data_IF_264275747380
#
_entry.id   IF_264275747380
#
_cell.length_a   1.000
_cell.length_b   1.000
_cell.length_c   1.000
_cell.angle_alpha   90.00
_cell.angle_beta   90.00
_cell.angle_gamma   90.00
#
_symmetry.space_group_name_H-M   'P 1'
#
loop_
_entity.id
_entity.type
_entity.pdbx_description
1 polymer ?
#
# COMPACT_ATOMS: atom_id res chain seq x y z
N UNK A 1 -2.35 -0.85 17.13
CA UNK A 1 -1.23 -0.31 17.08
C UNK A 1 -1.15 0.23 15.83
N UNK A 2 -0.35 1.48 15.75
CA UNK A 2 0.27 1.73 14.14
C UNK A 2 1.40 1.11 13.75
N UNK A 3 1.97 1.48 12.64
CA UNK A 3 3.36 0.68 11.63
C UNK A 3 4.11 2.02 11.68
N UNK A 4 5.32 1.56 11.57
CA UNK A 4 6.40 3.53 10.88
C UNK A 4 5.77 3.89 9.73
N UNK A 5 5.49 3.08 9.08
CA UNK A 5 4.48 3.44 7.24
C UNK A 5 3.63 4.25 7.45
N UNK A 6 2.60 4.31 8.84
CA UNK A 6 1.65 5.22 9.29
C UNK A 6 2.37 6.77 9.34
N UNK A 7 2.33 7.56 8.65
CA UNK A 7 3.56 8.84 9.23
C UNK A 7 2.48 10.17 8.91
N UNK A 8 0.86 9.99 8.53
CA UNK A 8 0.31 11.05 8.20
C UNK A 8 -0.03 11.85 9.57
N UNK A 9 0.62 13.23 9.77
CA UNK A 9 0.02 13.79 11.33
C UNK A 9 1.60 14.15 12.04
N UNK A 10 2.40 13.13 11.80
CA UNK A 10 3.62 13.47 12.38
C UNK A 10 4.43 14.09 12.50
N UNK A 11 5.29 15.05 14.04
CA UNK A 11 6.11 15.67 13.78
C UNK A 11 6.96 15.22 14.32
N UNK A 12 7.83 16.06 13.52
CA UNK A 12 9.81 15.71 14.19
C UNK A 12 10.55 14.92 13.15
N UNK A 13 9.90 14.87 11.66
CA UNK A 13 11.04 14.65 10.33
C UNK A 13 11.50 15.47 9.57
N UNK A 14 11.53 16.62 10.18
CA UNK A 14 12.43 17.81 9.61
C UNK A 14 11.45 18.17 8.20
N UNK A 15 12.51 19.68 7.76
CA UNK A 15 12.08 20.09 6.64
C UNK A 15 12.50 19.17 5.25
N UNK A 16 11.26 19.21 4.44
CA UNK A 16 11.91 18.66 2.67
C UNK A 16 12.84 19.04 2.20
N UNK A 17 13.64 18.63 2.14
CA UNK A 17 15.05 18.70 1.18
C UNK A 17 14.56 18.49 -0.12
N UNK A 18 13.85 18.72 -1.24
CA UNK A 18 13.42 18.22 -2.46
C UNK A 18 14.73 17.93 -3.39
N UNK A 19 14.95 17.33 -4.12
CA UNK A 19 15.69 16.95 -5.06
C UNK A 19 15.76 17.76 -6.37
N UNK A 20 16.92 17.76 -6.64
CA UNK A 20 17.22 19.16 -8.06
C UNK A 20 16.35 18.87 -9.39
N UNK A 21 15.33 19.64 -9.97
CA UNK A 21 14.79 19.13 -11.57
C UNK A 21 15.46 18.57 -12.25
N UNK A 22 16.71 18.35 -12.46
CA UNK A 22 18.02 17.26 -13.61
C UNK A 22 18.53 16.44 -12.53
N UNK A 23 18.41 16.29 -11.31
CA UNK A 23 18.62 14.91 -10.79
C UNK A 23 18.44 13.94 -11.08
N UNK A 24 19.35 12.38 -11.31
CA UNK A 24 18.80 11.14 -12.13
C UNK A 24 17.63 10.90 -11.42
N UNK A 25 17.02 9.85 -12.51
CA UNK A 25 16.15 9.14 -11.70
C UNK A 25 16.21 7.93 -10.44
N UNK A 26 17.78 7.43 -10.88
CA UNK A 26 18.39 6.42 -10.05
C UNK A 26 19.73 7.44 -9.71
N UNK A 27 19.64 7.81 -8.56
CA UNK A 27 20.94 7.78 -7.53
C UNK A 27 22.58 7.06 -7.49
N UNK A 28 21.75 5.78 -7.23
CA UNK A 28 22.86 5.13 -7.39
C UNK A 28 22.82 3.61 -8.34
N UNK A 29 23.94 3.34 -8.86
CA UNK A 29 23.81 1.91 -10.39
C UNK A 29 23.27 1.04 -9.73
N UNK A 30 22.55 0.93 -8.69
CA UNK A 30 21.69 -0.40 -8.42
C UNK A 30 20.30 -0.10 -8.22
N UNK A 31 19.95 1.04 -8.24
CA UNK A 31 18.38 1.69 -7.81
C UNK A 31 17.47 0.79 -9.38
N UNK A 32 17.95 1.47 -9.97
CA UNK A 32 17.36 0.79 -11.09
C UNK A 32 17.10 -1.07 -11.62
N UNK A 33 18.00 -1.26 -10.52
CA UNK A 33 17.89 -3.02 -10.37
C UNK A 33 17.14 -3.53 -9.50
N UNK A 34 17.15 -2.40 -8.49
CA UNK A 34 16.11 -2.95 -7.46
C UNK A 34 14.93 -2.90 -8.02
N UNK A 35 14.54 -1.68 -8.74
CA UNK A 35 13.15 -1.52 -9.46
C UNK A 35 12.63 -3.12 -10.51
N UNK A 36 13.83 -3.00 -10.93
CA UNK A 36 14.09 -4.13 -12.62
C UNK A 36 13.07 -5.60 -11.74
N UNK A 37 14.13 -6.19 -10.32
CA UNK A 37 14.27 -7.35 -9.91
C UNK A 37 12.49 -7.31 -9.12
N UNK A 38 12.20 -6.17 -8.53
CA UNK A 38 10.81 -6.47 -7.96
C UNK A 38 10.34 -6.80 -8.94
N UNK A 39 9.76 -5.42 -10.05
CA UNK A 39 8.91 -6.09 -11.27
C UNK A 39 9.10 -7.38 -11.90
N UNK A 40 9.86 -8.11 -11.99
CA UNK A 40 10.40 -9.18 -12.50
C UNK A 40 9.52 -10.35 -11.74
N UNK A 41 10.15 -10.11 -10.16
CA UNK A 41 9.42 -11.41 -9.34
C UNK A 41 8.20 -10.90 -9.10
N UNK A 42 7.35 -10.14 -9.63
CA UNK A 42 5.99 -10.09 -9.85
C UNK A 42 5.30 -10.88 -11.15
N UNK A 43 6.20 -11.56 -12.06
CA UNK A 43 5.36 -12.56 -12.72
C UNK A 43 5.73 -13.94 -12.06
N UNK A 44 6.31 -13.62 -11.10
CA UNK A 44 6.34 -15.26 -10.52
C UNK A 44 4.77 -15.39 -9.96
N UNK A 45 3.66 -14.91 -9.51
CA UNK A 45 2.53 -14.63 -9.27
C UNK A 45 2.32 -15.33 -7.93
N UNK A 46 3.41 -15.39 -7.28
CA UNK A 46 3.54 -15.48 -5.61
C UNK A 46 2.52 -14.56 -4.73
N UNK A 47 2.29 -13.65 -5.04
CA UNK A 47 2.15 -11.74 -4.21
C UNK A 47 1.45 -11.22 -5.13
N UNK A 48 0.56 -10.75 -4.54
CA UNK A 48 -0.19 -9.12 -5.14
C UNK A 48 0.40 -7.68 -4.75
N UNK A 49 -0.25 -6.92 -4.99
CA UNK A 49 0.38 -5.59 -4.58
C UNK A 49 0.00 -5.33 -2.86
N UNK A 50 -1.08 -5.46 -2.95
CA UNK A 50 -1.61 -5.62 -1.45
C UNK A 50 -0.58 -6.68 0.04
N UNK A 51 -0.29 -7.67 -0.48
CA UNK A 51 0.71 -8.74 0.08
C UNK A 51 2.24 -7.81 0.22
N UNK A 52 2.56 -7.00 -0.69
CA UNK A 52 3.78 -6.72 -1.25
C UNK A 52 3.99 -5.58 -0.59
N UNK A 53 3.09 -4.56 -0.13
CA UNK A 53 2.57 -3.51 0.57
C UNK A 53 3.04 -3.71 2.05
N UNK A 54 2.20 -5.34 2.01
CA UNK A 54 2.15 -5.69 3.75
C UNK A 54 3.40 -6.21 4.47
N UNK A 55 3.79 -6.50 3.45
CA UNK A 55 5.60 -7.19 3.23
C UNK A 55 6.78 -6.21 3.91
N UNK A 56 6.76 -4.95 2.96
CA UNK A 56 7.02 -3.51 2.93
C UNK A 56 6.58 -2.76 4.66
N UNK A 57 5.65 -2.81 5.55
CA UNK A 57 4.68 -2.40 6.56
C UNK A 57 5.15 -3.30 7.41
N UNK A 58 6.49 -4.60 7.44
CA UNK A 58 6.31 -5.47 7.84
C UNK A 58 7.90 -4.93 8.55
N UNK A 59 8.45 -4.65 7.54
CA UNK A 59 10.10 -4.24 8.05
C UNK A 59 10.10 -3.51 9.34
N UNK A 60 11.25 -4.31 10.07
CA UNK A 60 11.37 -3.45 11.79
C UNK A 60 11.61 -2.11 11.53
N UNK A 61 11.35 -1.58 12.37
CA UNK A 61 10.89 0.27 12.93
C UNK A 61 12.21 0.54 12.54
N UNK A 62 13.02 0.34 13.17
CA UNK A 62 14.46 0.98 13.06
C UNK A 62 15.25 0.65 11.82
N UNK A 63 15.09 -0.33 11.06
CA UNK A 63 15.49 -0.68 9.76
C UNK A 63 14.58 0.51 8.67
N UNK A 64 13.38 0.12 9.00
CA UNK A 64 12.45 1.19 7.91
C UNK A 64 13.15 2.63 7.92
N UNK A 65 13.25 3.30 9.65
CA UNK A 65 13.38 4.40 9.33
C UNK A 65 14.78 4.96 8.94
N UNK A 66 15.76 3.79 8.69
CA UNK A 66 17.08 4.36 8.30
C UNK A 66 17.44 3.95 6.86
N UNK A 67 16.28 3.15 5.81
CA UNK A 67 16.57 2.59 4.93
C UNK A 67 16.16 3.88 3.86
N UNK A 68 17.21 3.68 2.86
CA UNK A 68 16.35 4.32 1.99
C UNK A 68 15.22 3.98 1.45
N UNK A 69 14.59 4.32 -0.15
CA UNK A 69 13.48 4.01 -1.28
C UNK A 69 13.83 2.93 -1.60
N UNK A 70 14.97 2.54 -2.00
CA UNK A 70 14.83 1.36 -2.62
C UNK A 70 15.59 0.30 -1.80
N UNK A 71 16.24 0.43 -0.58
CA UNK A 71 16.56 -0.72 0.56
C UNK A 71 15.21 -0.90 1.27
N UNK A 72 14.21 -0.18 1.23
CA UNK A 72 12.60 -0.98 1.57
C UNK A 72 12.28 -1.73 0.36
N UNK A 73 12.45 -1.70 -0.68
CA UNK A 73 12.07 -2.16 -2.03
C UNK A 73 12.52 -3.64 -1.88
N UNK A 74 14.03 -3.87 -1.23
CA UNK A 74 15.09 -4.46 -1.84
C UNK A 74 14.60 -5.45 -0.60
N UNK A 75 14.28 -4.97 1.06
CA UNK A 75 14.14 -5.70 1.85
C UNK A 75 12.62 -6.33 1.62
N UNK A 76 11.61 -5.44 1.66
CA UNK A 76 10.75 -6.07 1.24
C UNK A 76 10.47 -7.42 0.47
N UNK A 77 11.07 -7.18 -1.01
CA UNK A 77 10.76 -7.97 -1.93
C UNK A 77 11.78 -9.14 -1.16
N UNK A 78 13.13 -9.71 -0.26
CA UNK A 78 13.80 -10.61 -0.01
C UNK A 78 13.01 -11.10 0.85
N UNK A 79 11.85 -10.92 1.93
CA UNK A 79 10.96 -11.29 2.43
C UNK A 79 10.00 -11.52 2.17
N UNK A 80 9.15 -11.07 1.07
CA UNK A 80 8.25 -12.18 -0.06
C UNK A 80 8.90 -13.11 -0.97
N UNK A 81 9.95 -13.03 -1.23
CA UNK A 81 10.74 -14.27 -1.65
C UNK A 81 10.82 -15.88 -0.97
N UNK A 82 11.22 -15.59 0.50
CA UNK A 82 11.57 -15.92 1.89
C UNK A 82 9.70 -16.35 2.02
N UNK A 83 9.12 -15.53 2.48
CA UNK A 83 7.39 -15.95 2.53
C UNK A 83 6.85 -17.04 1.96
N UNK A 84 7.11 -16.55 0.56
CA UNK A 84 6.56 -17.33 -0.80
C UNK A 84 7.37 -18.18 -1.21
N UNK A 85 8.02 -19.29 -0.48
CA UNK A 85 9.00 -20.50 -0.59
C UNK A 85 9.96 -20.10 -2.25
N UNK A 86 9.86 -18.96 -2.90
CA UNK A 86 10.59 -18.92 -3.87
C UNK A 86 11.88 -18.98 -3.67
N UNK A 87 13.00 -18.60 -2.12
CA UNK A 87 14.14 -18.51 -2.22
C UNK A 87 13.90 -19.42 -0.30
N UNK A 88 14.97 -20.08 -0.45
CA UNK A 88 15.37 -20.19 1.15
C UNK A 88 16.17 -18.98 1.36
N UNK A 89 16.13 -19.19 2.81
CA UNK A 89 16.92 -17.70 3.81
C UNK A 89 18.35 -18.10 3.48
N UNK A 90 18.89 -19.53 2.94
CA UNK A 90 20.36 -20.15 2.81
C UNK A 90 20.53 -19.39 1.21
N UNK A 91 19.86 -19.39 0.62
CA UNK A 91 20.03 -19.37 -0.76
C UNK A 91 20.32 -17.85 -1.19
N UNK A 92 19.49 -16.79 -0.25
CA UNK A 92 19.55 -15.60 -0.35
C UNK A 92 20.52 -14.83 0.45
N UNK A 93 21.24 -15.67 1.63
CA UNK A 93 22.71 -15.30 2.30
C UNK A 93 23.88 -15.75 1.41
N UNK A 94 23.88 -17.22 1.03
CA UNK A 94 24.92 -17.37 -0.42
C UNK A 94 25.29 -17.01 -1.41
N UNK A 95 24.13 -16.19 -1.72
CA UNK A 95 23.59 -15.64 -3.52
C UNK A 95 23.61 -16.05 -4.52
N UNK A 96 23.21 -17.68 -4.20
CA UNK A 96 23.07 -18.45 -5.25
C UNK A 96 22.17 -19.71 -4.89
N UNK A 97 21.20 -20.26 -6.01
CA UNK A 97 20.62 -21.32 -5.92
C UNK A 97 21.29 -22.53 -5.41
N UNK A 98 20.39 -22.95 -4.68
CA UNK A 98 20.29 -24.83 -4.29
C UNK A 98 19.85 -25.72 -4.29
N UNK A 99 19.60 -26.41 -6.03
CA UNK A 99 19.46 -27.33 -6.49
C UNK A 99 18.09 -26.68 -7.76
N UNK A 100 17.31 -27.37 -7.89
CA UNK A 100 16.35 -26.48 -9.05
C UNK A 100 14.91 -26.55 -8.67
N UNK A 101 14.25 -25.22 -8.76
CA UNK A 101 12.67 -24.47 -8.49
C UNK A 101 12.03 -24.83 -10.12
N UNK A 102 10.68 -25.31 -9.84
CA UNK A 102 9.65 -24.96 -10.92
C UNK A 102 9.44 -23.95 -10.72
N UNK A 103 9.83 -22.42 -10.43
CA UNK A 103 9.43 -21.37 -11.08
C UNK A 103 10.93 -20.99 -12.35
N UNK A 104 11.68 -21.87 -12.48
CA UNK A 104 13.14 -21.69 -13.00
C UNK A 104 12.46 -21.19 -14.83
N UNK A 105 11.07 -22.03 -14.81
CA UNK A 105 10.90 -21.48 -16.45
C UNK A 105 9.65 -20.19 -16.23
N UNK A 106 9.60 -19.52 -15.17
CA UNK A 106 8.78 -18.56 -15.00
C UNK A 106 9.36 -17.43 -14.75
N UNK A 107 9.54 -16.59 -15.47
CA UNK A 107 9.88 -14.78 -16.30
C UNK A 107 9.38 -13.85 -16.98
N UNK A 108 9.60 -12.93 -16.79
CA UNK A 108 9.33 -11.90 -17.65
C UNK A 108 10.28 -11.43 -19.05
N UNK A 109 9.60 -11.92 -20.62
CA UNK A 109 10.91 -11.46 -21.30
C UNK A 109 10.76 -10.08 -21.63
N UNK A 110 11.86 -10.00 -21.76
CA UNK A 110 12.39 -8.43 -21.98
C UNK A 110 11.64 -7.15 -22.76
N UNK A 111 11.41 -8.29 -24.44
CA UNK A 111 10.42 -7.62 -25.00
C UNK A 111 9.09 -7.50 -24.62
N UNK A 112 8.93 -8.36 -23.52
CA UNK A 112 7.28 -8.12 -23.02
C UNK A 112 6.94 -6.67 -22.16
N UNK A 113 7.87 -6.52 -21.52
CA UNK A 113 7.73 -5.45 -20.23
C UNK A 113 6.93 -4.52 -20.62
N UNK A 114 7.01 -3.66 -21.86
CA UNK A 114 7.10 -2.23 -22.08
C UNK A 114 5.18 -2.66 -22.29
N UNK A 115 4.70 -3.74 -22.98
CA UNK A 115 3.05 -3.92 -22.92
C UNK A 115 2.59 -4.19 -21.70
N UNK A 116 3.41 -4.67 -20.33
CA UNK A 116 3.03 -5.26 -19.46
C UNK A 116 2.51 -4.22 -18.60
N UNK A 117 3.68 -3.20 -18.51
CA UNK A 117 4.02 -2.28 -18.07
C UNK A 117 2.41 -0.71 -18.21
N UNK A 118 2.39 -0.50 -19.80
CA UNK A 118 1.00 -0.04 -20.53
C UNK A 118 -0.38 -0.62 -19.67
N UNK A 119 -0.36 -1.82 -20.07
CA UNK A 119 -1.43 -2.36 -19.70
C UNK A 119 -2.25 -2.26 -18.09
N UNK A 120 -1.20 -1.95 -17.30
CA UNK A 120 -1.79 -1.31 -15.19
C UNK A 120 -1.95 -2.83 -15.00
N UNK A 121 -2.61 -2.81 -13.67
CA UNK A 121 -3.31 -3.29 -13.04
C UNK A 121 -4.80 -2.61 -12.29
N UNK A 122 -5.70 -2.95 -12.98
CA UNK A 122 -6.95 -2.38 -12.28
C UNK A 122 -7.32 -3.31 -11.56
N UNK A 123 -7.64 -2.35 -10.01
CA UNK A 123 -8.13 -2.83 -8.70
C UNK A 123 -9.97 -3.01 -8.84
N UNK A 124 -10.40 -2.16 -10.03
CA UNK A 124 -11.68 -2.07 -9.85
C UNK A 124 -12.14 -3.89 -10.34
N UNK A 125 -13.30 -4.49 -9.32
CA UNK A 125 -13.94 -5.12 -9.52
C UNK A 125 -15.54 -5.26 -9.64
N UNK A 126 -16.04 -6.16 -10.03
CA UNK A 126 -17.75 -6.55 -9.72
C UNK A 126 -17.61 -6.90 -8.20
N UNK A 127 -18.61 -6.23 -7.85
CA UNK A 127 -19.44 -6.79 -6.40
C UNK A 127 -20.67 -6.78 -5.90
N UNK A 128 -21.33 -7.91 -5.13
CA UNK A 128 -22.72 -7.45 -5.38
C UNK A 128 -23.23 -6.77 -3.69
N UNK A 129 -22.13 -6.00 -3.08
CA UNK A 129 -21.96 -5.15 -1.71
C UNK A 129 -23.31 -3.62 -2.39
N UNK A 130 -23.95 -3.72 -1.90
CA UNK A 130 -24.94 -2.59 -2.33
C UNK A 130 -24.26 -1.16 -1.85
N UNK A 131 -24.22 -0.31 -2.57
CA UNK A 131 -23.68 1.19 -2.39
C UNK A 131 -24.47 2.12 -1.53
N UNK A 132 -23.61 2.07 -0.16
CA UNK A 132 -24.60 2.22 1.82
C UNK A 132 -24.73 4.23 1.20
N UNK A 133 -24.19 4.70 0.04
CA UNK A 133 -23.78 6.07 0.30
C UNK A 133 -23.88 6.97 -0.70
N UNK A 134 -24.13 8.58 -0.69
CA UNK A 134 -24.20 9.11 -2.02
C UNK A 134 -23.25 10.16 -1.76
N UNK A 135 -22.94 10.76 -2.63
CA UNK A 135 -22.62 12.26 -2.97
C UNK A 135 -22.99 13.42 -1.78
N UNK A 136 -22.03 14.01 -0.91
CA UNK A 136 -22.70 14.39 -0.43
C UNK A 136 -23.01 14.29 1.12
N UNK A 137 -23.31 12.59 1.76
CA UNK A 137 -23.52 12.44 2.77
C UNK A 137 -21.95 12.36 3.75
N UNK A 138 -22.41 12.43 5.10
CA UNK A 138 -21.63 12.68 5.77
C UNK A 138 -21.42 11.56 6.15
N UNK A 139 -20.32 10.86 6.42
CA UNK A 139 -19.78 9.72 7.00
C UNK A 139 -18.95 10.00 8.20
N UNK A 140 -18.72 8.59 9.30
CA UNK A 140 -17.37 8.63 10.00
C UNK A 140 -16.90 7.61 9.60
N UNK A 141 -15.54 7.48 10.03
CA UNK A 141 -14.61 6.60 9.50
C UNK A 141 -14.70 5.59 11.26
N UNK A 142 -14.42 4.49 11.42
CA UNK A 142 -14.03 3.73 12.34
C UNK A 142 -13.57 4.48 13.66
N UNK A 143 -13.85 3.84 14.78
CA UNK A 143 -12.93 4.27 15.93
C UNK A 143 -11.17 3.67 16.06
N UNK A 144 -11.71 2.64 15.04
CA UNK A 144 -10.17 1.53 15.56
C UNK A 144 -9.41 1.54 14.19
N UNK A 145 -8.44 1.76 13.05
CA UNK A 145 -7.62 1.48 12.03
C UNK A 145 -7.32 -0.12 11.90
N UNK A 146 -7.18 -0.86 12.79
CA UNK A 146 -6.83 -2.00 12.56
C UNK A 146 -7.49 -3.29 11.47
N UNK A 147 -6.87 -4.06 10.84
CA UNK A 147 -7.73 -4.84 9.84
C UNK A 147 -8.59 -5.78 10.90
N UNK A 148 -9.65 -5.65 10.21
CA UNK A 148 -11.02 -6.45 10.84
C UNK A 148 -10.75 -7.88 11.00
N UNK A 149 -10.18 -8.60 10.13
CA UNK A 149 -9.83 -10.44 10.06
C UNK A 149 -8.72 -10.67 10.28
N UNK A 150 -7.60 -9.66 10.73
CA UNK A 150 -5.99 -10.32 10.87
C UNK A 150 -5.66 -9.54 11.78
N UNK A 151 -4.89 -9.96 13.28
CA UNK A 151 -4.72 -9.08 13.99
C UNK A 151 -2.90 -8.37 13.56
N UNK A 152 -2.57 -7.30 13.55
CA UNK A 152 -2.20 -6.61 12.85
C UNK A 152 -1.65 -6.53 11.74
N UNK A 153 -2.44 -6.98 10.86
CA UNK A 153 -2.98 -6.88 9.13
C UNK A 153 -2.91 -5.81 8.85
N UNK A 154 -2.54 -5.53 7.36
CA UNK A 154 -2.77 -4.50 6.38
C UNK A 154 -4.12 -3.64 6.41
N UNK A 155 -4.44 -2.34 5.95
CA UNK A 155 -5.35 -1.61 6.27
C UNK A 155 -4.83 0.02 5.63
N UNK A 156 -5.78 -0.16 5.16
CA UNK A 156 -5.84 1.63 4.46
C UNK A 156 -6.00 2.74 5.19
N UNK A 157 -7.14 2.31 6.50
CA UNK A 157 -7.34 3.74 6.95
C UNK A 157 -6.11 3.92 8.07
N UNK A 158 -5.67 5.42 7.42
CA UNK A 158 -4.49 6.01 8.55
C UNK A 158 -5.46 6.34 9.82
N UNK A 159 -4.01 6.27 10.76
CA UNK A 159 -4.34 6.78 12.03
C UNK A 159 -4.90 8.04 12.36
N UNK A 160 -4.66 9.19 11.74
CA UNK A 160 -5.26 10.75 12.04
C UNK A 160 -6.40 10.42 11.44
N UNK A 161 -7.32 9.91 10.36
CA UNK A 161 -8.32 9.61 10.24
C UNK A 161 -9.29 9.19 10.79
N UNK A 162 -9.23 8.12 12.20
CA UNK A 162 -9.90 7.32 12.84
C UNK A 162 -10.61 8.71 13.95
N UNK A 163 -12.22 7.82 13.43
CA UNK A 163 -13.04 8.76 14.55
C UNK A 163 -13.48 10.08 13.22
N UNK A 164 -12.45 10.37 12.44
CA UNK A 164 -13.15 11.46 11.91
C UNK A 164 -14.86 11.70 10.83
N UNK A 165 -14.66 12.74 11.47
CA UNK A 165 -16.44 13.02 10.05
C UNK A 165 -16.08 13.60 8.78
N UNK A 166 -16.57 12.94 7.45
CA UNK A 166 -15.59 13.69 6.69
C UNK A 166 -17.38 13.52 5.82
N UNK A 167 -17.17 14.02 4.41
CA UNK A 167 -18.47 14.38 3.50
C UNK A 167 -17.54 13.62 2.05
N UNK A 168 -18.89 12.53 1.58
CA UNK A 168 -18.72 11.54 0.54
C UNK A 168 -18.47 13.00 -0.63
N UNK A 169 -17.25 13.05 -1.28
CA UNK A 169 -17.22 13.98 -2.46
C UNK A 169 -17.24 13.48 -3.83
N UNK A 170 -16.85 11.95 -4.23
CA UNK A 170 -17.08 10.97 -5.28
C UNK A 170 -16.92 9.42 -4.58
N UNK A 171 -17.82 8.63 -5.69
CA UNK A 171 -17.75 7.43 -5.58
C UNK A 171 -17.13 6.31 -6.56
N UNK A 172 -16.09 5.91 -6.51
CA UNK A 172 -15.66 5.38 -7.44
C UNK A 172 -15.71 3.87 -8.16
N UNK A 173 -16.75 3.05 -7.66
CA UNK A 173 -17.22 2.06 -7.45
C UNK A 173 -16.65 1.13 -6.85
N UNK A 174 -16.80 -0.21 -7.34
CA UNK A 174 -15.95 -1.35 -6.06
C UNK A 174 -14.31 -1.69 -6.56
N UNK A 175 -14.41 -1.97 -5.72
CA UNK A 175 -12.34 -2.39 -5.74
C UNK A 175 -11.80 -3.04 -4.56
N UNK A 176 -11.12 -4.08 -5.04
CA UNK A 176 -10.61 -5.57 -4.59
C UNK A 176 -10.36 -4.74 -2.39
N UNK A 177 -10.93 -5.32 -1.72
CA UNK A 177 -10.28 -5.23 -0.11
C UNK A 177 -9.43 -4.93 -0.05
N UNK A 178 -8.40 -4.15 0.32
CA UNK A 178 -6.68 -4.53 0.77
C UNK A 178 -6.85 -5.36 2.41
N UNK A 179 -7.32 -4.88 3.25
CA UNK A 179 -7.86 -5.76 4.49
C UNK A 179 -8.12 -7.63 3.88
N UNK A 180 -8.00 -7.73 2.84
CA UNK A 180 -8.53 -9.38 2.78
C UNK A 180 -7.09 -9.50 1.43
N UNK A 181 -7.34 -8.64 0.58
CA UNK A 181 -6.31 -9.17 -0.46
C UNK A 181 -5.04 -9.26 -0.22
N UNK A 182 -4.39 -8.79 0.98
CA UNK A 182 -2.89 -8.47 1.94
C UNK A 182 -2.78 -10.11 2.52
N UNK A 183 -3.81 -10.90 2.63
CA UNK A 183 -3.64 -11.63 3.58
C UNK A 183 -4.42 -13.08 2.88
N UNK A 184 -4.43 -13.00 1.41
CA UNK A 184 -5.05 -14.20 0.44
C UNK A 184 -6.53 -14.50 0.86
N UNK A 185 -7.55 -13.97 1.69
CA UNK A 185 -8.61 -14.09 1.79
C UNK A 185 -9.51 -13.47 0.87
N UNK A 186 -9.14 -13.30 -0.30
CA UNK A 186 -10.17 -12.66 -1.89
C UNK A 186 -10.13 -11.72 -1.81
N UNK A 187 -10.69 -10.97 -3.16
CA UNK A 187 -10.69 -9.81 -3.44
C UNK A 187 -11.55 -9.01 -2.62
N UNK A 188 -13.08 -9.72 -2.30
CA UNK A 188 -14.17 -9.29 -1.42
C UNK A 188 -14.41 -7.64 -1.72
N UNK A 189 -14.60 -7.40 -2.66
CA UNK A 189 -14.47 -6.40 -3.67
C UNK A 189 -15.58 -5.02 -2.56
N UNK A 190 -15.32 -4.04 -2.79
CA UNK A 190 -16.21 -2.82 -2.27
C UNK A 190 -16.43 -1.54 -2.79
N UNK A 191 -17.50 -1.03 -2.45
CA UNK A 191 -17.55 0.55 -2.68
C UNK A 191 -16.27 1.31 -2.34
N UNK A 192 -16.07 1.72 -3.16
CA UNK A 192 -14.55 2.85 -2.80
C UNK A 192 -15.42 4.40 -2.66
N UNK A 193 -14.93 5.06 -1.67
CA UNK A 193 -15.45 6.50 -2.22
C UNK A 193 -14.23 7.46 -1.24
N UNK A 194 -14.42 8.74 -2.22
CA UNK A 194 -13.32 9.66 -1.93
C UNK A 194 -14.16 10.18 -0.70
N UNK A 195 -13.48 10.88 0.27
CA UNK A 195 -14.19 11.52 1.49
C UNK A 195 -13.65 12.83 2.08
N UNK A 196 -13.87 13.86 2.21
CA UNK A 196 -12.93 15.00 2.17
C UNK A 196 -13.44 15.59 3.73
N UNK A 197 -12.10 15.47 4.56
CA UNK A 197 -12.13 15.88 5.71
C UNK A 197 -11.90 17.64 6.03
N UNK A 198 -12.48 18.62 6.66
CA UNK A 198 -11.61 19.83 7.32
C UNK A 198 -10.33 19.25 8.05
N UNK A 199 -9.61 20.03 7.51
CA UNK A 199 -7.74 19.81 8.23
C UNK A 199 -8.41 20.35 9.90
N UNK A 200 -9.50 20.99 10.45
CA UNK A 200 -9.89 20.93 11.59
C UNK A 200 -10.82 20.13 12.03
N UNK A 201 -10.83 19.06 11.49
CA UNK A 201 -11.60 17.46 11.80
C UNK A 201 -10.30 16.13 12.54
N UNK A 202 -9.20 16.84 11.98
CA UNK A 202 -8.01 15.62 12.09
C UNK A 202 -6.74 16.27 12.54
N UNK A 203 -6.52 17.75 12.89
CA UNK A 203 -5.55 18.15 13.37
C UNK A 203 -6.30 19.52 13.95
N UNK A 204 -5.00 19.27 15.53
CA UNK A 204 -5.79 20.73 16.52
C UNK A 204 -5.64 22.15 16.31
N UNK A 205 -4.36 22.14 15.14
CA UNK A 205 -3.91 23.63 14.51
C UNK A 205 -4.00 23.11 13.03
N UNK A 206 -5.07 23.34 12.10
CA UNK A 206 -4.91 23.56 11.07
C UNK A 206 -4.34 24.49 9.99
N UNK A 207 -3.75 24.92 9.58
CA UNK A 207 -2.87 26.24 9.37
C UNK A 207 -4.38 27.46 8.26
N UNK A 208 -5.28 27.27 7.69
CA UNK A 208 -6.00 27.26 7.03
C UNK A 208 -7.66 26.87 7.16
N UNK A 209 -8.55 27.93 7.25
CA UNK A 209 -10.13 26.74 7.99
C UNK A 209 -10.81 26.48 6.44
N UNK A 210 -9.98 26.49 5.56
CA UNK A 210 -10.66 25.70 4.12
C UNK A 210 -10.17 24.78 3.68
N UNK A 211 -8.79 24.18 4.40
CA UNK A 211 -8.13 23.12 4.00
C UNK A 211 -9.16 21.78 4.65
N UNK A 212 -9.11 20.93 3.27
CA UNK A 212 -9.49 20.15 3.25
C UNK A 212 -8.56 18.87 2.90
N UNK A 213 -8.55 17.32 3.79
CA UNK A 213 -7.26 16.34 3.32
C UNK A 213 -9.00 15.09 2.53
N UNK A 214 -8.21 14.71 1.32
CA UNK A 214 -8.85 13.83 0.89
C UNK A 214 -8.82 12.69 1.21
N UNK A 215 -9.35 11.20 1.49
CA UNK A 215 -8.85 9.94 1.36
C UNK A 215 -9.95 9.02 0.72
N UNK A 216 -9.20 8.10 -0.30
CA UNK A 216 -9.94 7.06 -0.54
C UNK A 216 -10.28 6.55 0.48
N UNK A 217 -12.11 5.89 0.96
CA UNK A 217 -11.86 4.80 2.05
C UNK A 217 -12.75 3.46 1.53
N UNK A 218 -12.87 2.24 1.66
CA UNK A 218 -13.83 1.45 1.60
C UNK A 218 -14.93 1.96 2.54
N UNK A 219 -16.33 1.29 1.49
CA UNK A 219 -17.51 0.99 2.73
C UNK A 219 -17.14 0.95 3.77
N UNK A 220 -16.62 -0.51 4.33
CA UNK A 220 -16.75 -1.08 5.54
C UNK A 220 -15.96 0.04 6.51
N UNK A 221 -14.61 0.92 6.18
CA UNK A 221 -14.31 1.72 6.90
C UNK A 221 -15.14 3.02 7.70
N UNK A 222 -16.69 2.99 6.74
CA UNK A 222 -16.88 4.11 7.10
C UNK A 222 -18.59 3.68 7.85
N UNK A 223 -18.90 4.91 9.03
CA UNK A 223 -20.45 4.87 9.42
C UNK A 223 -20.93 6.03 9.08
N UNK A 224 -22.57 5.93 9.08
CA UNK A 224 -23.64 7.13 8.84
C UNK A 224 -22.94 8.44 10.48
N UNK A 225 -22.73 9.32 9.79
CA UNK A 225 -22.54 10.16 10.93
C UNK A 225 -24.38 11.07 10.66
N UNK A 226 -24.75 11.06 11.81
CA UNK A 226 -25.84 11.73 11.84
C UNK A 226 -25.32 13.52 12.61
#
# INVERSE_FOLDING_TARGET
MSRVHDMGGRFGDGAIVPEAEDDPVFHEGWHGRALAVTLAAGALGKWNIDISRHGRECLPPVDYASMSYYEKWMAGLAGLLVDAEVLTREELAQGCAIGSSDLTAKRMDADKVAGVLASGGPADRPSDVTVAYSVGDMVRTRKINGNRHVNGGHTRLPSYAVGAVGRIVMIHGTHILPDNSAHRLGDAAEPLYAVAFAASELWANPEHPKDEVVLDLWQSYLSAAI
#
